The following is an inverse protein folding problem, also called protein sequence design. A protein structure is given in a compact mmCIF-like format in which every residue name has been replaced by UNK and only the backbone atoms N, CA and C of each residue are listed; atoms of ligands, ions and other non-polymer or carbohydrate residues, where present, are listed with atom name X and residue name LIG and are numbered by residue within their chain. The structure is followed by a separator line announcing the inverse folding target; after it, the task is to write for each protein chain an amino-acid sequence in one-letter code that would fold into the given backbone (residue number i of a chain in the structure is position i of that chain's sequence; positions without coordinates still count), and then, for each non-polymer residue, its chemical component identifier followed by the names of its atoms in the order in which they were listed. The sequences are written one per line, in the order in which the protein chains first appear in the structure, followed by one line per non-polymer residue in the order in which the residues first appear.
data_IF_108230360345
#
_entry.id   IF_108230360345
#
_cell.length_a   1.000
_cell.length_b   1.000
_cell.length_c   1.000
_cell.angle_alpha   90.00
_cell.angle_beta   90.00
_cell.angle_gamma   90.00
#
_symmetry.space_group_name_H-M   'P 1'
#
loop_
_entity.id
_entity.type
_entity.pdbx_description
1 polymer ?
#
# COMPACT_ATOMS: atom_id res chain seq x y z
N UNK A 1 6.17 11.72 4.81
CA UNK A 1 5.65 11.43 6.16
C UNK A 1 3.56 11.04 6.30
N UNK A 2 3.80 9.71 7.48
CA UNK A 2 1.76 9.38 7.32
C UNK A 2 1.36 9.97 8.58
N UNK A 3 0.25 9.67 8.17
CA UNK A 3 -0.89 10.42 9.06
C UNK A 3 -2.41 9.46 8.78
N UNK A 4 -3.32 9.41 9.37
CA UNK A 4 -4.62 9.08 9.49
C UNK A 4 -4.90 9.96 8.32
N UNK A 5 -6.53 9.34 7.70
CA UNK A 5 -7.35 9.80 6.66
C UNK A 5 -7.78 11.22 7.34
N UNK A 6 -7.97 12.25 6.21
CA UNK A 6 -8.66 13.63 6.75
C UNK A 6 -9.25 13.81 5.40
N UNK A 7 -10.80 14.08 6.04
CA UNK A 7 -11.88 14.55 4.95
C UNK A 7 -11.74 15.61 3.87
N UNK A 8 -10.96 16.35 4.52
CA UNK A 8 -10.33 17.79 4.23
C UNK A 8 -9.29 18.01 3.01
N UNK A 9 -8.83 16.17 2.74
CA UNK A 9 -7.88 16.29 2.11
C UNK A 9 -8.11 15.56 0.60
N UNK A 10 -9.50 15.37 0.79
CA UNK A 10 -9.88 14.67 -0.99
C UNK A 10 -10.21 15.37 -1.93
N UNK A 11 -10.23 16.92 -1.89
CA UNK A 11 -9.72 17.69 -2.80
C UNK A 11 -8.36 17.33 -3.93
N UNK A 12 -7.24 17.37 -3.20
CA UNK A 12 -6.21 17.53 -3.50
C UNK A 12 -5.74 16.20 -4.10
N UNK A 13 -6.05 15.35 -3.28
CA UNK A 13 -5.99 13.54 -3.73
C UNK A 13 -6.98 13.26 -4.40
N UNK A 14 -7.63 13.52 -4.24
CA UNK A 14 -8.82 13.57 -6.20
C UNK A 14 -8.04 13.53 -7.34
N UNK A 15 -7.72 14.89 -7.23
CA UNK A 15 -6.92 15.46 -8.22
C UNK A 15 -5.54 14.49 -8.83
N UNK A 16 -4.69 13.96 -7.92
CA UNK A 16 -3.98 13.70 -7.84
C UNK A 16 -4.01 12.22 -8.52
N UNK A 17 -5.31 11.47 -8.15
CA UNK A 17 -5.85 9.92 -8.38
C UNK A 17 -6.80 9.76 -10.06
N UNK A 18 -7.03 10.98 -10.23
CA UNK A 18 -7.43 10.90 -11.83
C UNK A 18 -6.13 11.35 -12.81
N UNK A 19 -5.28 11.30 -12.62
CA UNK A 19 -3.66 10.94 -12.98
C UNK A 19 -3.64 9.84 -14.20
N UNK A 20 -3.97 9.79 -15.65
CA UNK A 20 -3.93 8.37 -16.15
C UNK A 20 -2.84 7.21 -15.87
N UNK A 21 -1.52 7.85 -15.38
CA UNK A 21 -0.62 7.14 -14.73
C UNK A 21 -0.94 6.36 -13.63
N UNK A 22 -1.64 6.95 -12.74
CA UNK A 22 -2.27 6.67 -11.35
C UNK A 22 -3.41 6.05 -11.36
N UNK A 23 -4.57 6.35 -11.95
CA UNK A 23 -6.15 6.26 -12.00
C UNK A 23 -6.22 4.49 -12.06
N UNK A 24 -5.41 4.12 -13.56
CA UNK A 24 -5.48 2.64 -13.79
C UNK A 24 -5.27 1.48 -12.52
N UNK A 25 -4.69 2.33 -11.46
CA UNK A 25 -4.02 1.36 -10.30
C UNK A 25 -4.76 1.25 -8.75
N UNK A 26 -4.93 2.21 -8.36
CA UNK A 26 -5.80 2.72 -7.57
C UNK A 26 -7.02 1.67 -7.27
N UNK A 27 -7.13 1.41 -5.59
CA UNK A 27 -8.41 0.55 -5.72
C UNK A 27 -9.72 1.09 -5.71
N UNK A 28 -9.81 1.79 -5.51
CA UNK A 28 -11.18 2.50 -5.76
C UNK A 28 -11.54 3.76 -6.65
N UNK A 29 -11.73 3.36 -7.97
CA UNK A 29 -12.20 4.00 -9.25
C UNK A 29 -13.15 4.86 -9.24
N UNK A 30 -12.90 5.73 -8.21
CA UNK A 30 -13.91 7.40 -8.23
C UNK A 30 -13.37 8.05 -8.79
N UNK A 31 -14.83 8.81 -9.69
CA UNK A 31 -14.28 9.44 -10.78
C UNK A 31 -15.66 10.88 -10.63
N UNK A 32 -15.40 11.16 -9.40
CA UNK A 32 -16.04 12.35 -9.24
C UNK A 32 -15.52 12.54 -7.89
N UNK A 33 -15.55 13.79 -7.48
CA UNK A 33 -14.87 13.64 -6.32
C UNK A 33 -15.81 13.40 -4.95
N UNK A 34 -16.94 13.28 -4.90
CA UNK A 34 -18.16 12.96 -4.34
C UNK A 34 -17.77 11.77 -3.97
N UNK A 35 -17.82 10.65 -5.04
CA UNK A 35 -17.24 9.62 -4.92
C UNK A 35 -16.04 8.91 -4.20
N UNK A 36 -15.10 9.86 -4.67
CA UNK A 36 -13.88 9.77 -3.62
C UNK A 36 -13.64 9.85 -2.39
N UNK A 37 -14.40 11.15 -1.58
CA UNK A 37 -15.18 11.66 -0.51
C UNK A 37 -16.03 10.49 0.50
N UNK A 38 -17.29 9.84 -0.46
CA UNK A 38 -17.81 8.66 0.34
C UNK A 38 -16.89 7.57 0.74
N UNK A 39 -16.11 7.48 -0.55
CA UNK A 39 -15.33 5.79 -0.64
C UNK A 39 -14.17 6.22 0.59
N UNK A 40 -13.23 7.77 0.99
CA UNK A 40 -12.57 7.94 1.91
C UNK A 40 -13.39 8.03 3.22
N UNK A 41 -14.97 8.34 3.46
CA UNK A 41 -15.22 8.39 4.77
C UNK A 41 -15.82 6.69 4.74
N UNK A 42 -15.73 6.10 3.87
CA UNK A 42 -15.98 4.35 4.22
C UNK A 42 -15.09 3.51 5.00
N UNK A 43 -13.86 4.26 4.20
CA UNK A 43 -12.01 3.48 4.56
C UNK A 43 -11.82 4.26 6.42
N UNK A 44 -12.39 5.44 6.70
CA UNK A 44 -11.89 5.73 8.38
C UNK A 44 -13.02 4.83 8.92
N UNK A 45 -14.68 4.61 8.43
CA UNK A 45 -15.49 3.75 9.41
C UNK A 45 -14.93 2.30 9.41
N UNK A 46 -14.49 2.03 8.05
CA UNK A 46 -13.21 0.52 8.17
C UNK A 46 -12.59 0.52 9.33
N UNK A 47 -11.49 1.20 9.08
CA UNK A 47 -10.81 1.92 9.89
C UNK A 47 -10.96 1.67 11.83
N UNK A 48 -11.81 2.41 11.98
CA UNK A 48 -12.57 2.51 13.41
C UNK A 48 -13.21 0.97 13.66
N UNK A 49 -13.41 0.30 12.70
CA UNK A 49 -13.98 -1.21 13.28
C UNK A 49 -12.89 -2.31 12.94
N UNK A 50 -11.23 -1.84 12.86
CA UNK A 50 -10.05 -2.75 12.80
C UNK A 50 -10.43 -3.64 11.29
N UNK A 51 -10.83 -3.20 10.95
CA UNK A 51 -10.82 -4.14 9.44
C UNK A 51 -10.10 -3.75 8.13
N UNK A 52 -9.68 -2.48 8.31
CA UNK A 52 -8.68 -1.94 7.16
C UNK A 52 -7.76 -0.93 8.28
N UNK A 53 -6.44 -0.79 7.97
CA UNK A 53 -5.49 0.36 8.59
C UNK A 53 -4.85 1.50 7.17
N UNK A 54 -5.33 2.48 7.31
CA UNK A 54 -5.01 3.30 6.25
C UNK A 54 -4.53 4.56 6.25
N UNK A 55 -3.29 5.11 5.71
CA UNK A 55 -2.93 6.50 5.56
C UNK A 55 -2.82 7.41 4.79
N UNK A 56 -2.71 8.47 5.07
CA UNK A 56 -2.12 9.56 3.99
C UNK A 56 -1.13 9.74 3.94
N UNK A 57 -0.17 9.77 2.61
CA UNK A 57 0.99 10.04 2.29
C UNK A 57 1.55 11.41 2.18
N UNK A 58 2.06 11.81 3.05
CA UNK A 58 2.44 13.58 3.13
C UNK A 58 4.07 13.77 2.59
N UNK A 59 4.20 15.01 1.73
CA UNK A 59 5.55 15.02 1.43
C UNK A 59 6.29 15.80 2.28
N UNK A 60 7.95 16.29 2.08
CA UNK A 60 8.19 17.03 3.63
C UNK A 60 7.74 18.35 3.54
N UNK A 61 6.88 19.18 3.03
CA UNK A 61 5.92 19.71 2.97
C UNK A 61 4.61 20.07 3.82
N UNK A 62 4.36 18.55 4.10
CA UNK A 62 2.92 17.83 4.97
C UNK A 62 1.79 17.71 4.04
N UNK A 63 1.77 18.16 2.61
CA UNK A 63 0.95 17.71 1.86
C UNK A 63 0.46 16.42 1.23
N UNK A 64 -0.72 16.45 1.19
CA UNK A 64 -0.78 15.39 0.56
C UNK A 64 -0.92 14.80 -0.58
N UNK A 65 -0.41 13.69 -0.64
CA UNK A 65 0.49 13.31 -2.23
C UNK A 65 0.12 11.74 -3.04
N UNK A 66 -0.86 10.87 -1.85
CA UNK A 66 -1.10 9.55 -1.88
C UNK A 66 -1.67 8.93 -0.85
N UNK A 67 -2.14 7.49 -0.95
CA UNK A 67 -2.51 6.76 -0.24
C UNK A 67 -1.79 5.67 -0.12
N UNK A 68 -1.66 4.87 1.21
CA UNK A 68 -1.28 3.32 1.88
C UNK A 68 -2.40 2.98 2.70
N UNK A 69 -2.57 1.74 2.42
CA UNK A 69 -4.09 0.95 3.06
C UNK A 69 -3.34 -0.51 3.28
N UNK A 70 -3.81 -1.28 4.27
CA UNK A 70 -4.13 -2.54 4.46
C UNK A 70 -5.08 -2.61 4.81
N UNK A 71 -6.09 -3.49 3.63
CA UNK A 71 -7.01 -3.72 3.47
C UNK A 71 -7.42 -5.19 3.46
N UNK A 72 -8.78 -5.69 3.75
CA UNK A 72 -8.82 -7.48 3.75
C UNK A 72 -8.40 -8.29 4.83
N UNK A 73 -8.54 -7.19 5.74
CA UNK A 73 -7.76 -8.06 7.15
C UNK A 73 -8.59 -9.49 7.73
N UNK A 74 -7.78 -10.23 7.61
CA UNK A 74 -7.90 -11.71 8.02
C UNK A 74 -6.93 -12.56 9.01
N UNK A 75 -7.10 -12.96 9.75
CA UNK A 75 -6.13 -13.87 10.50
C UNK A 75 -4.27 -12.96 10.77
N UNK A 76 -4.51 -12.41 10.92
CA UNK A 76 -2.99 -11.35 10.79
C UNK A 76 -2.59 -11.12 9.63
N UNK A 77 -3.28 -11.11 8.67
CA UNK A 77 -2.57 -10.99 7.24
C UNK A 77 -3.70 -9.98 6.39
N UNK A 78 -3.23 -9.57 5.28
CA UNK A 78 -4.03 -8.31 4.39
C UNK A 78 -3.48 -7.67 3.15
N UNK A 79 -4.18 -7.53 2.55
CA UNK A 79 -3.52 -6.95 0.77
C UNK A 79 -3.00 -5.45 1.66
N UNK A 80 -1.83 -4.92 0.49
CA UNK A 80 -1.39 -3.64 0.71
C UNK A 80 -1.73 -3.34 -0.50
N UNK A 81 -2.70 -1.92 -0.48
CA UNK A 81 -2.91 -0.47 -1.49
C UNK A 81 -1.65 0.12 -1.24
N UNK A 82 -1.15 0.80 -2.29
CA UNK A 82 -0.63 2.45 -2.15
C UNK A 82 -0.63 2.79 -3.47
N UNK A 83 -0.65 4.07 -3.97
CA UNK A 83 -0.92 5.12 -4.70
C UNK A 83 -0.15 6.17 -4.46
N UNK A 84 0.83 6.97 -5.39
CA UNK A 84 1.52 8.19 -5.49
C UNK A 84 0.89 9.41 -6.59
N UNK A 85 0.63 10.71 -6.08
CA UNK A 85 0.54 11.65 -7.64
C UNK A 85 1.41 11.45 -8.31
N UNK A 86 1.49 11.59 -9.63
CA UNK A 86 2.32 11.22 -10.99
C UNK A 86 3.41 12.51 -11.07
N UNK A 87 3.23 13.27 -9.95
CA UNK A 87 4.49 14.45 -9.67
C UNK A 87 5.29 14.15 -8.33
N UNK A 88 4.80 12.50 -8.00
CA UNK A 88 5.75 13.03 -7.00
C UNK A 88 6.72 11.06 -7.24
N UNK A 89 6.14 10.55 -8.37
CA UNK A 89 7.08 9.55 -8.76
C UNK A 89 8.37 9.98 -8.96
N UNK A 90 9.22 8.70 -8.91
CA UNK A 90 10.70 9.00 -8.50
C UNK A 90 11.68 9.41 -7.43
N UNK A 91 10.81 10.01 -6.86
CA UNK A 91 10.91 10.92 -5.47
C UNK A 91 11.46 9.84 -4.14
N UNK A 92 11.67 8.84 -4.25
CA UNK A 92 11.26 8.11 -2.67
C UNK A 92 10.21 8.08 -2.03
N UNK A 93 9.00 8.50 -1.85
CA UNK A 93 8.22 8.17 -1.31
C UNK A 93 7.71 7.02 -0.98
N UNK A 94 7.40 6.11 -2.11
CA UNK A 94 6.79 5.51 -2.05
C UNK A 94 7.54 4.23 -0.92
N UNK A 95 8.86 4.21 -1.38
CA UNK A 95 9.65 3.07 -0.74
C UNK A 95 9.63 4.20 1.26
N UNK A 96 9.74 5.00 1.47
CA UNK A 96 9.71 5.37 2.44
C UNK A 96 8.47 5.44 3.32
N UNK A 97 7.39 5.62 2.65
CA UNK A 97 5.77 4.98 2.67
C UNK A 97 5.34 3.54 3.02
N UNK A 98 6.27 2.70 2.24
CA UNK A 98 5.76 1.61 2.53
C UNK A 98 6.95 0.81 3.72
N UNK A 99 8.16 1.58 4.00
CA UNK A 99 9.09 0.93 5.87
C UNK A 99 8.28 1.22 6.62
N UNK A 100 7.81 2.39 6.49
CA UNK A 100 7.02 3.03 7.73
C UNK A 100 5.58 2.55 7.77
N UNK A 101 4.97 1.94 7.28
CA UNK A 101 3.96 1.27 7.21
C UNK A 101 3.91 0.15 7.55
N UNK A 102 4.67 -0.69 7.16
CA UNK A 102 5.13 -1.83 7.56
C UNK A 102 5.48 -2.10 8.88
N UNK A 103 6.59 -0.78 9.24
CA UNK A 103 6.94 -0.91 10.87
C UNK A 103 5.77 -0.91 11.23
N UNK A 104 4.72 0.13 11.65
CA UNK A 104 3.52 0.62 12.06
C UNK A 104 2.53 -1.20 12.57
N UNK A 105 2.49 -1.24 10.84
CA UNK A 105 1.48 -2.90 10.91
C UNK A 105 2.06 -3.99 11.58
N UNK A 106 3.51 -4.03 11.76
CA UNK A 106 4.10 -5.46 12.20
C UNK A 106 4.37 -5.12 14.01
N UNK A 107 4.65 -3.93 14.05
CA UNK A 107 4.75 -3.20 15.67
C UNK A 107 3.86 -3.02 16.44
N UNK A 108 2.64 -2.19 15.87
CA UNK A 108 1.66 -1.64 16.61
C UNK A 108 0.11 -2.81 16.67
N UNK A 109 0.26 -3.42 15.02
CA UNK A 109 -0.84 -3.82 14.77
C UNK A 109 -1.31 -5.42 14.53
N UNK A 110 -0.07 -6.00 15.33
CA UNK A 110 0.22 -7.93 15.39
C UNK A 110 -0.44 -8.49 13.86
N UNK A 111 -0.03 -7.75 12.92
CA UNK A 111 -0.10 -8.21 11.62
C UNK A 111 1.15 -9.11 11.74
N UNK A 112 1.34 -10.68 10.58
CA UNK A 112 2.54 -11.10 11.01
C UNK A 112 2.72 -11.16 8.93
N UNK A 113 1.65 -11.54 7.90
CA UNK A 113 1.83 -10.85 6.83
C UNK A 113 1.59 -9.92 6.13
N UNK A 114 1.75 -9.61 5.12
CA UNK A 114 1.42 -8.31 4.19
C UNK A 114 1.56 -8.83 2.97
N UNK A 115 0.48 -9.14 2.08
CA UNK A 115 0.37 -9.55 0.49
C UNK A 115 0.42 -8.04 -0.16
N UNK A 116 0.78 -7.96 -1.27
CA UNK A 116 0.93 -7.15 -2.23
C UNK A 116 0.84 -8.42 -4.27
N UNK A 117 -0.79 -7.77 -4.15
CA UNK A 117 -0.90 -7.77 -5.99
C UNK A 117 -0.50 -6.87 -6.52
N UNK A 118 0.07 -7.01 -7.20
CA UNK A 118 0.50 -6.06 -8.72
C UNK A 118 0.25 -6.39 -9.86
N UNK A 119 -0.54 -5.74 -10.78
CA UNK A 119 -0.66 -5.60 -12.24
C UNK A 119 0.51 -6.34 -13.36
N UNK A 120 0.29 -7.58 -13.46
CA UNK A 120 1.57 -7.83 -14.70
C UNK A 120 2.06 -6.73 -15.26
N UNK A 121 1.09 -5.86 -16.09
CA UNK A 121 1.54 -4.80 -16.60
C UNK A 121 2.27 -3.58 -15.80
N UNK A 122 1.73 -3.42 -14.69
CA UNK A 122 2.05 -1.97 -13.92
C UNK A 122 4.02 -2.15 -13.43
N UNK A 123 4.50 -1.82 -14.79
CA UNK A 123 6.17 -2.22 -14.42
C UNK A 123 6.93 -1.30 -13.59
N UNK A 124 6.25 -0.42 -12.86
CA UNK A 124 6.67 0.50 -11.90
C UNK A 124 6.47 0.43 -10.53
N UNK A 125 5.40 -0.49 -10.24
CA UNK A 125 5.18 -1.15 -9.16
C UNK A 125 6.13 -2.16 -8.93
N UNK A 126 6.19 -2.76 -9.75
CA UNK A 126 6.76 -3.96 -9.54
C UNK A 126 8.98 -3.54 -9.46
N UNK A 127 8.45 -2.68 -10.44
CA UNK A 127 10.43 -2.09 -9.83
C UNK A 127 10.12 -1.69 -8.63
N UNK A 128 9.72 -0.73 -8.33
CA UNK A 128 9.30 -0.35 -6.95
C UNK A 128 9.48 -1.48 -5.41
N UNK A 129 8.80 -2.27 -5.88
CA UNK A 129 8.74 -3.56 -5.06
C UNK A 129 9.96 -4.55 -5.19
N UNK A 130 10.64 -4.73 -6.10
CA UNK A 130 11.77 -5.25 -6.60
C UNK A 130 12.83 -4.72 -6.19
N UNK A 131 13.10 -3.57 -5.29
CA UNK A 131 14.11 -2.58 -4.33
C UNK A 131 13.71 -3.00 -2.69
N UNK A 132 12.69 -3.82 -2.85
CA UNK A 132 12.63 -4.20 -0.84
C UNK A 132 13.12 -5.45 -0.36
N UNK A 133 14.12 -5.58 0.19
CA UNK A 133 14.95 -6.76 0.24
C UNK A 133 14.19 -7.71 0.92
N UNK A 134 12.90 -7.76 1.64
CA UNK A 134 12.19 -8.03 2.29
C UNK A 134 11.30 -8.84 1.90
N UNK A 135 10.62 -8.43 0.55
CA UNK A 135 9.45 -8.65 -0.47
C UNK A 135 10.23 -9.88 -1.11
N UNK A 136 9.10 -11.04 -0.86
CA UNK A 136 9.15 -12.23 -1.77
C UNK A 136 8.07 -12.85 -2.72
N UNK A 137 8.48 -13.43 -3.63
CA UNK A 137 7.22 -13.49 -4.51
C UNK A 137 6.94 -14.81 -3.66
N UNK A 138 4.90 -15.02 -4.01
CA UNK A 138 4.65 -15.67 -2.94
C UNK A 138 3.51 -16.69 -3.95
N UNK A 139 3.72 -16.55 -5.17
CA UNK A 139 3.22 -17.80 -5.84
C UNK A 139 2.74 -18.92 -5.76
N UNK A 140 4.10 -19.61 -5.27
CA UNK A 140 4.49 -20.79 -4.80
C UNK A 140 4.08 -21.38 -3.28
N UNK A 141 4.19 -20.23 -2.62
CA UNK A 141 4.04 -20.35 -1.18
C UNK A 141 2.81 -20.49 -0.63
N UNK A 142 2.02 -19.34 -1.75
CA UNK A 142 0.77 -19.04 -0.94
C UNK A 142 0.27 -18.81 -1.81
N UNK A 143 -0.83 -19.86 -2.78
CA UNK A 143 -0.78 -20.52 -4.21
C UNK A 143 -2.44 -20.24 -4.18
N UNK A 144 -3.08 -20.61 -2.86
CA UNK A 144 -4.55 -21.06 -2.82
C UNK A 144 -4.74 -18.76 -2.62
N UNK A 145 -3.68 -17.99 -2.18
CA UNK A 145 -4.35 -16.76 -2.25
C UNK A 145 -3.87 -15.72 -3.70
N UNK A 146 -2.86 -16.63 -4.52
CA UNK A 146 -2.92 -16.73 -5.59
C UNK A 146 -4.03 -16.82 -6.61
N UNK A 147 -4.29 -17.92 -6.56
CA UNK A 147 -5.90 -18.16 -7.54
C UNK A 147 -6.72 -17.15 -6.50
N UNK A 148 -6.71 -16.82 -5.62
CA UNK A 148 -8.24 -16.03 -5.22
C UNK A 148 -8.00 -14.70 -5.76
N UNK A 149 -6.88 -14.38 -5.98
CA UNK A 149 -7.06 -12.36 -6.49
C UNK A 149 -7.01 -13.10 -8.27
N UNK A 150 -6.50 -14.00 -8.80
CA UNK A 150 -6.56 -13.87 -10.35
C UNK A 150 -7.66 -15.01 -10.85
N UNK A 151 -8.56 -15.40 -10.54
CA UNK A 151 -9.48 -16.82 -10.61
C UNK A 151 -10.42 -16.16 -11.24
N UNK A 152 -10.56 -15.11 -12.15
CA UNK A 152 -11.22 -14.69 -13.48
C UNK A 152 -10.37 -14.23 -14.66
N UNK A 153 -9.10 -13.59 -13.94
CA UNK A 153 -8.15 -13.19 -15.11
C UNK A 153 -7.00 -13.29 -14.62
N UNK A 154 -5.80 -13.96 -15.27
CA UNK A 154 -4.02 -14.25 -14.91
C UNK A 154 -3.62 -12.79 -14.44
N UNK A 155 -4.39 -11.90 -14.30
CA UNK A 155 -3.35 -10.23 -14.49
C UNK A 155 -2.58 -10.07 -13.21
N UNK A 156 -2.66 -10.58 -12.35
CA UNK A 156 -1.56 -10.45 -10.91
C UNK A 156 -0.60 -10.68 -10.87
N UNK A 157 0.58 -10.32 -10.44
CA UNK A 157 1.78 -11.24 -9.80
C UNK A 157 1.20 -10.93 -8.46
N UNK A 158 1.45 -12.13 -7.39
CA UNK A 158 1.72 -11.95 -5.55
C UNK A 158 2.84 -11.88 -5.28
N UNK A 159 2.91 -11.08 -4.49
CA UNK A 159 3.93 -11.01 -3.30
C UNK A 159 3.69 -10.90 -2.11
N UNK A 160 4.48 -10.95 -0.96
CA UNK A 160 4.22 -10.79 0.09
C UNK A 160 5.76 -10.36 1.00
N UNK A 161 5.37 -10.05 2.35
CA UNK A 161 6.16 -9.65 3.25
C UNK A 161 5.84 -10.14 4.96
N UNK A 162 6.96 -10.97 4.89
CA UNK A 162 6.62 -11.50 6.75
C UNK A 162 7.27 -10.32 7.64
N UNK A 163 6.31 -10.38 8.77
CA UNK A 163 7.39 -9.26 10.09
C UNK A 163 8.77 -10.28 10.11
N UNK A 164 8.59 -11.15 9.99
CA UNK A 164 10.12 -11.81 10.57
C UNK A 164 11.62 -11.17 9.24
N UNK A 165 10.87 -11.60 8.26
CA UNK A 165 11.78 -11.11 7.57
C UNK A 165 11.68 -9.30 7.58
N UNK A 166 10.98 -8.68 7.55
CA UNK A 166 11.04 -7.41 7.64
C UNK A 166 11.97 -6.68 8.83
N UNK A 167 11.84 -7.16 9.95
CA UNK A 167 12.83 -7.29 11.35
C UNK A 167 14.18 -7.19 11.15
N UNK A 168 14.21 -9.12 10.69
CA UNK A 168 15.98 -9.28 9.73
C UNK A 168 16.32 -8.16 8.81
N UNK A 169 15.87 -7.40 7.96
CA UNK A 169 16.43 -6.45 7.06
C UNK A 169 16.28 -5.41 7.65
N UNK A 170 15.74 -4.85 9.36
CA UNK A 170 16.56 -3.32 9.51
C UNK A 170 17.24 -3.63 10.72
N UNK A 171 17.41 -5.25 11.54
CA UNK A 171 18.59 -5.36 12.13
C UNK A 171 19.92 -5.35 11.23
N UNK A 172 20.00 -5.72 9.76
CA UNK A 172 21.19 -5.34 8.72
C UNK A 172 21.37 -4.34 8.97
N UNK A 173 19.68 -3.09 8.28
CA UNK A 173 20.10 -2.16 7.97
C UNK A 173 21.01 -1.00 9.07
N UNK A 174 20.77 -1.44 10.16
CA UNK A 174 21.41 -0.96 11.56
C UNK A 174 22.75 -1.24 11.80
N UNK A 175 23.03 -2.36 11.32
CA UNK A 175 24.63 -3.09 11.46
C UNK A 175 25.62 -2.23 10.14
N UNK A 176 24.90 -2.43 9.44
CA UNK A 176 25.86 -1.46 7.91
C UNK A 176 25.56 -0.04 7.97
N UNK A 177 25.07 0.76 8.83
CA UNK A 177 24.99 2.17 9.17
C UNK A 177 25.97 2.54 10.38
N UNK A 178 26.39 1.76 11.55
CA UNK A 178 28.06 1.41 12.24
C UNK A 178 28.91 1.54 11.80
#
# INVERSE_FOLDING_TARGET
MLKKRDLHECHSLHDLMMDPAVFPYVRHKCRSYEEYLFATKQVIDEEEQNTCISRTILNELGHPIGTIDLYHMEHKTGFLATWIGAPFFGKGYNQRAKEAFFAELFLQHEIETVFLKIRKQNIRSKKAVGKLPYVKLAIDIHHEVYKLINNTEQIYDLYYVSRSDFMASEEMNQVVAT
#
